data_IF_748700240276
#
_entry.id   IF_748700240276
#
_cell.length_a   1.000
_cell.length_b   1.000
_cell.length_c   1.000
_cell.angle_alpha   90.00
_cell.angle_beta   90.00
_cell.angle_gamma   90.00
#
_symmetry.space_group_name_H-M   'P 1'
#
loop_
_entity.id
_entity.type
_entity.pdbx_description
1 polymer ?
#
# COMPACT_ATOMS: atom_id res chain seq x y z
N UNK A 1 -3.17 5.79 30.46
CA UNK A 1 -2.16 6.61 29.71
C UNK A 1 -0.95 5.35 29.22
N UNK A 2 -1.91 4.53 28.87
CA UNK A 2 -0.83 3.06 28.52
C UNK A 2 -1.27 3.06 26.90
N UNK A 3 -1.56 3.86 25.77
CA UNK A 3 -1.66 3.75 24.16
C UNK A 3 -0.52 4.67 23.77
N UNK A 4 0.68 5.02 24.32
CA UNK A 4 1.92 5.67 24.23
C UNK A 4 3.29 4.42 23.54
N UNK A 5 2.96 3.03 23.97
CA UNK A 5 4.08 2.25 24.32
C UNK A 5 3.49 0.89 23.04
N UNK A 6 2.46 0.92 21.96
CA UNK A 6 2.35 0.42 20.63
C UNK A 6 3.15 0.85 19.94
N UNK A 7 3.89 0.14 18.78
CA UNK A 7 4.59 0.78 18.35
C UNK A 7 3.97 1.45 16.78
N UNK A 8 4.02 2.26 16.07
CA UNK A 8 3.48 2.94 14.81
C UNK A 8 3.59 1.70 14.08
N UNK A 9 2.25 1.54 13.63
CA UNK A 9 1.78 1.17 11.91
C UNK A 9 2.43 2.25 10.79
N UNK A 10 3.06 1.27 10.09
CA UNK A 10 3.92 2.13 9.15
C UNK A 10 2.69 1.52 7.60
N UNK A 11 1.87 2.24 6.85
CA UNK A 11 0.81 1.83 5.91
C UNK A 11 1.03 2.99 4.16
N UNK A 12 0.15 2.34 3.39
CA UNK A 12 -0.50 3.06 2.74
C UNK A 12 -1.39 3.33 2.83
N UNK A 13 -1.95 4.78 2.87
CA UNK A 13 -3.26 5.29 2.99
C UNK A 13 -4.29 5.98 1.90
N UNK A 14 -3.47 5.68 1.08
CA UNK A 14 -3.82 6.78 -0.44
C UNK A 14 -3.19 5.81 -1.50
N UNK A 15 -3.64 5.95 -2.78
CA UNK A 15 -2.98 6.26 -3.95
C UNK A 15 -3.59 6.81 -5.09
N UNK A 16 -2.79 7.35 -5.90
CA UNK A 16 -3.39 8.65 -6.26
C UNK A 16 -3.29 8.51 -7.88
N UNK A 17 -2.42 7.68 -8.44
CA UNK A 17 -2.07 7.18 -10.00
C UNK A 17 -1.78 6.41 -10.76
N UNK A 18 -2.48 5.00 -10.10
CA UNK A 18 -2.37 4.02 -10.43
C UNK A 18 -3.50 3.11 -10.37
N UNK A 19 -4.08 1.93 -10.82
CA UNK A 19 -4.97 1.54 -10.46
C UNK A 19 -4.94 0.18 -10.30
N UNK A 20 -5.47 -0.21 -8.86
CA UNK A 20 -5.19 -1.72 -8.43
C UNK A 20 -4.96 -2.55 -9.60
N UNK A 21 -5.89 -2.74 -10.92
CA UNK A 21 -5.96 -3.56 -12.12
C UNK A 21 -4.96 -3.59 -12.62
N UNK A 22 -4.36 -2.63 -12.80
CA UNK A 22 -3.01 -2.42 -13.48
C UNK A 22 -1.81 -3.37 -12.47
N UNK A 23 -1.80 -2.92 -11.34
CA UNK A 23 -1.27 -3.33 -10.49
C UNK A 23 -1.08 -5.11 -10.23
N UNK A 24 -2.21 -5.38 -10.39
CA UNK A 24 -2.50 -6.73 -9.99
C UNK A 24 -2.23 -7.54 -11.40
N UNK A 25 -2.63 -7.18 -12.65
CA UNK A 25 -2.60 -7.33 -14.42
C UNK A 25 -0.87 -7.89 -14.59
N UNK A 26 -0.07 -6.78 -14.03
CA UNK A 26 1.44 -6.52 -14.08
C UNK A 26 2.12 -7.71 -13.37
N UNK A 27 1.82 -7.48 -12.07
CA UNK A 27 2.09 -8.72 -11.15
C UNK A 27 1.90 -10.31 -11.24
N UNK A 28 0.45 -10.65 -11.91
CA UNK A 28 0.28 -12.12 -11.98
C UNK A 28 0.74 -12.49 -13.46
N UNK A 29 1.42 -11.42 -14.30
CA UNK A 29 1.82 -11.94 -15.48
C UNK A 29 3.51 -12.21 -14.80
N UNK A 30 4.06 -11.76 -14.15
CA UNK A 30 5.48 -11.61 -13.66
C UNK A 30 5.31 -12.92 -12.95
N UNK A 31 3.89 -13.33 -11.40
CA UNK A 31 4.15 -14.87 -10.95
C UNK A 31 3.71 -15.77 -11.78
N UNK A 32 3.00 -15.44 -13.07
CA UNK A 32 3.18 -16.87 -14.11
C UNK A 32 4.05 -17.14 -14.55
N UNK A 33 5.22 -15.75 -15.07
CA UNK A 33 6.53 -16.33 -15.33
C UNK A 33 7.62 -16.59 -14.38
N UNK A 34 7.81 -16.32 -13.62
CA UNK A 34 8.21 -17.08 -12.23
C UNK A 34 8.08 -18.49 -12.02
N UNK A 35 6.65 -18.78 -12.08
CA UNK A 35 6.17 -20.28 -11.72
C UNK A 35 6.42 -20.81 -12.88
N UNK A 36 6.51 -20.46 -13.93
CA UNK A 36 6.77 -21.97 -15.44
C UNK A 36 8.23 -21.13 -15.86
N UNK A 37 9.11 -20.47 -15.37
CA UNK A 37 10.65 -20.28 -15.87
C UNK A 37 11.55 -20.43 -14.88
N UNK A 38 10.88 -20.06 -13.69
CA UNK A 38 12.11 -19.51 -12.81
C UNK A 38 11.97 -20.65 -11.33
N UNK A 39 10.75 -20.57 -10.81
CA UNK A 39 10.67 -21.39 -9.92
C UNK A 39 10.95 -22.82 -10.20
N UNK A 40 10.80 -23.45 -10.95
CA UNK A 40 11.31 -24.84 -11.20
C UNK A 40 12.75 -25.29 -11.55
N UNK A 41 14.06 -24.20 -11.60
CA UNK A 41 15.05 -23.97 -11.87
C UNK A 41 15.44 -23.13 -10.73
N UNK A 42 15.30 -23.26 -9.68
CA UNK A 42 16.27 -23.07 -8.59
C UNK A 42 17.56 -22.39 -8.11
N UNK A 43 18.22 -22.67 -9.53
CA UNK A 43 19.93 -22.86 -8.82
C UNK A 43 20.85 -21.76 -9.02
N UNK A 44 19.71 -20.44 -8.95
CA UNK A 44 21.24 -19.19 -8.80
C UNK A 44 20.41 -17.98 -8.41
N UNK A 45 19.07 -18.25 -7.29
CA UNK A 45 18.29 -16.95 -7.06
C UNK A 45 19.06 -16.58 -5.79
N UNK A 46 18.98 -15.03 -6.11
CA UNK A 46 19.28 -14.27 -4.90
C UNK A 46 18.39 -13.71 -3.61
N UNK A 47 18.82 -13.50 -2.58
CA UNK A 47 18.01 -13.08 -1.53
C UNK A 47 16.89 -12.07 -2.24
N UNK A 48 17.45 -11.04 -2.94
CA UNK A 48 16.71 -10.38 -3.33
C UNK A 48 15.76 -10.83 -4.43
N UNK A 49 16.15 -11.54 -5.32
CA UNK A 49 15.33 -11.99 -6.50
C UNK A 49 14.40 -12.93 -5.43
N UNK A 50 14.04 -13.35 -4.33
CA UNK A 50 12.99 -14.46 -3.57
C UNK A 50 12.32 -13.15 -3.21
N UNK A 51 12.92 -12.02 -2.65
CA UNK A 51 11.84 -10.96 -2.00
C UNK A 51 11.33 -10.48 -3.34
N UNK A 52 11.53 -9.99 -4.38
CA UNK A 52 10.66 -9.82 -5.15
C UNK A 52 9.81 -10.35 -5.88
N UNK A 53 10.13 -11.74 -6.08
CA UNK A 53 8.91 -12.97 -6.35
C UNK A 53 8.02 -12.82 -5.14
N UNK A 54 8.22 -12.33 -3.92
CA UNK A 54 7.44 -12.52 -2.98
C UNK A 54 6.35 -10.99 -3.10
N UNK A 55 7.31 -10.06 -3.49
CA UNK A 55 6.12 -8.85 -3.68
C UNK A 55 5.21 -9.26 -4.60
N UNK A 56 5.71 -9.59 -5.35
CA UNK A 56 4.68 -9.68 -6.74
C UNK A 56 3.17 -10.46 -6.12
N UNK A 57 3.86 -11.84 -5.70
CA UNK A 57 2.88 -12.45 -5.09
C UNK A 57 2.12 -12.03 -3.66
N UNK A 58 2.52 -10.98 -3.11
CA UNK A 58 1.57 -10.22 -2.18
C UNK A 58 1.16 -9.25 -3.22
N UNK A 59 1.46 -8.56 -4.35
CA UNK A 59 0.16 -8.03 -4.78
C UNK A 59 -0.75 -8.60 -5.12
N UNK A 60 -0.66 -9.61 -5.96
CA UNK A 60 -2.00 -10.67 -6.34
C UNK A 60 -2.46 -10.89 -4.87
N UNK A 61 -2.15 -11.15 -3.56
CA UNK A 61 -2.59 -11.74 -2.46
C UNK A 61 -3.73 -10.82 -2.49
N UNK A 62 -3.32 -9.51 -2.55
CA UNK A 62 -4.27 -8.05 -1.72
C UNK A 62 -5.39 -8.35 -2.82
N UNK A 63 -5.31 -8.17 -4.25
CA UNK A 63 -6.33 -7.90 -5.39
C UNK A 63 -7.18 -9.41 -5.17
N UNK A 64 -6.42 -10.66 -6.01
CA UNK A 64 -7.27 -11.79 -5.99
C UNK A 64 -7.73 -12.59 -4.54
N UNK A 65 -8.91 -12.38 -3.85
CA UNK A 65 -9.15 -12.27 -2.74
C UNK A 65 -9.87 -13.85 -2.79
N UNK A 66 -10.10 -14.81 -3.39
CA UNK A 66 -10.33 -15.98 -3.95
C UNK A 66 -9.29 -16.94 -3.71
N UNK A 67 -7.85 -16.28 -4.24
CA UNK A 67 -7.04 -17.25 -4.44
C UNK A 67 -6.01 -17.03 -3.16
N UNK A 68 -6.64 -16.69 -2.42
CA UNK A 68 -5.26 -15.96 -1.55
C UNK A 68 -4.74 -16.91 -0.60
N UNK A 69 -5.31 -18.45 -0.16
CA UNK A 69 -5.12 -19.24 0.26
C UNK A 69 -4.17 -19.82 -0.38
N UNK A 70 -4.22 -20.19 -1.91
CA UNK A 70 -3.40 -20.80 -2.58
C UNK A 70 -1.95 -20.10 -2.98
N UNK A 71 -1.93 -18.82 -2.93
CA UNK A 71 -1.00 -18.12 -2.79
C UNK A 71 -0.55 -17.54 -1.58
N UNK A 72 -0.44 -17.66 -0.58
CA UNK A 72 -0.21 -17.84 0.91
C UNK A 72 0.84 -19.06 0.49
N UNK A 73 0.16 -20.32 0.51
CA UNK A 73 0.97 -21.43 0.48
C UNK A 73 2.30 -21.66 -0.38
N UNK A 74 2.09 -20.89 -1.27
CA UNK A 74 3.39 -20.61 -2.06
C UNK A 74 4.10 -19.66 -1.77
N UNK A 75 3.87 -18.72 -1.12
CA UNK A 75 4.59 -17.39 -0.33
C UNK A 75 5.28 -18.18 0.97
N UNK A 76 4.75 -19.36 1.57
CA UNK A 76 5.01 -19.86 2.97
C UNK A 76 6.27 -20.94 2.54
N UNK A 77 5.70 -21.52 1.07
CA UNK A 77 6.95 -22.28 0.70
C UNK A 77 8.61 -21.57 0.27
N UNK A 78 8.21 -20.36 -0.48
CA UNK A 78 9.38 -19.61 -0.92
C UNK A 78 9.87 -19.34 0.50
N UNK A 79 8.87 -18.70 1.16
CA UNK A 79 9.64 -18.09 2.88
C UNK A 79 10.06 -19.26 3.51
N UNK A 80 10.19 -20.63 3.68
CA UNK A 80 11.06 -21.57 4.13
C UNK A 80 11.96 -21.74 3.74
N UNK A 81 12.53 -22.00 2.09
CA UNK A 81 13.84 -21.97 1.13
C UNK A 81 14.44 -20.45 2.00
N UNK A 82 13.86 -19.00 2.01
CA UNK A 82 14.70 -17.87 2.11
C UNK A 82 14.82 -17.99 3.31
N UNK A 83 14.47 -18.33 4.63
CA UNK A 83 14.88 -18.94 6.28
C UNK A 83 16.17 -19.83 5.86
N UNK A 84 16.52 -21.13 4.62
CA UNK A 84 16.90 -21.69 4.90
C UNK A 84 18.37 -21.46 4.20
N UNK A 85 18.26 -20.73 3.64
CA UNK A 85 19.55 -20.98 2.36
C UNK A 85 19.85 -19.31 3.02
N UNK A 86 19.43 -18.32 3.64
CA UNK A 86 20.28 -16.64 3.95
C UNK A 86 19.72 -16.25 4.78
N UNK A 87 18.96 -16.89 5.75
CA UNK A 87 18.42 -16.09 6.92
C UNK A 87 17.45 -15.29 6.63
N UNK A 88 16.69 -15.13 7.71
CA UNK A 88 15.79 -13.88 7.54
C UNK A 88 16.17 -12.93 8.72
N UNK A 89 16.52 -11.71 8.81
CA UNK A 89 16.64 -10.57 10.33
C UNK A 89 15.81 -9.42 9.98
N UNK A 90 15.38 -9.60 11.20
CA UNK A 90 14.66 -7.75 10.91
C UNK A 90 15.37 -6.40 10.62
N UNK A 91 14.47 -5.16 10.30
CA UNK A 91 15.23 -3.72 10.23
C UNK A 91 15.43 -3.38 11.60
N UNK A 92 15.78 -2.41 11.79
CA UNK A 92 15.52 -1.18 12.69
C UNK A 92 15.77 0.00 12.36
N UNK A 93 14.72 0.68 12.74
CA UNK A 93 14.54 2.33 12.26
C UNK A 93 14.63 3.50 12.81
N UNK A 94 15.76 2.87 13.88
CA UNK A 94 16.01 3.89 14.89
C UNK A 94 15.30 4.04 16.46
N UNK A 95 14.51 3.05 16.13
CA UNK A 95 13.30 3.23 17.20
C UNK A 95 12.99 1.60 17.71
N UNK A 96 12.34 1.19 16.51
CA UNK A 96 11.74 -0.51 16.64
C UNK A 96 12.42 -1.62 15.97
N UNK A 97 13.02 -2.68 16.33
CA UNK A 97 13.00 -3.64 15.20
C UNK A 97 11.46 -4.05 14.27
N UNK A 98 11.45 -3.57 12.95
CA UNK A 98 10.75 -4.23 11.56
C UNK A 98 10.78 -4.93 11.11
N UNK A 99 9.84 -5.54 10.34
CA UNK A 99 9.67 -6.37 9.08
C UNK A 99 8.98 -5.70 7.88
N UNK A 100 9.34 -5.30 6.46
CA UNK A 100 8.33 -5.16 5.34
C UNK A 100 8.57 -6.92 5.08
N UNK A 101 8.88 -7.64 5.74
CA UNK A 101 8.79 -9.11 4.71
C UNK A 101 7.64 -9.47 4.39
N UNK A 102 6.99 -9.79 2.98
CA UNK A 102 5.74 -10.31 2.43
C UNK A 102 5.18 -11.64 3.72
N UNK A 103 5.81 -12.13 3.62
CA UNK A 103 5.19 -13.42 4.44
C UNK A 103 4.88 -12.98 5.90
N UNK A 104 5.20 -12.08 6.75
CA UNK A 104 4.52 -11.36 7.57
C UNK A 104 3.38 -10.68 7.15
N UNK A 105 3.79 -9.75 6.31
CA UNK A 105 2.43 -8.43 5.94
C UNK A 105 1.11 -9.62 5.34
N UNK A 106 1.69 -10.37 5.05
CA UNK A 106 0.09 -11.02 4.53
C UNK A 106 -1.18 -11.76 5.18
N UNK A 107 -0.47 -11.94 6.60
CA UNK A 107 -1.26 -11.78 7.70
C UNK A 107 -1.53 -10.57 8.64
N UNK A 108 -1.47 -9.65 8.18
CA UNK A 108 -2.05 -8.35 8.31
C UNK A 108 -3.07 -7.93 6.92
N UNK A 109 -3.76 -8.52 7.00
CA UNK A 109 -4.94 -8.66 5.48
C UNK A 109 -5.93 -7.42 6.21
N UNK A 110 -5.75 -6.36 6.30
CA UNK A 110 -6.63 -5.50 6.70
C UNK A 110 -5.79 -4.52 6.34
N UNK A 111 -6.43 -2.87 6.35
CA UNK A 111 -5.87 -1.58 5.70
C UNK A 111 -6.75 -0.56 6.27
N UNK A 112 -6.25 0.42 5.52
CA UNK A 112 -7.53 2.11 5.67
C UNK A 112 -7.88 2.09 4.56
N UNK A 113 -9.39 2.85 4.63
CA UNK A 113 -10.33 3.41 3.80
C UNK A 113 -10.57 4.90 4.05
N UNK A 114 -10.58 5.59 3.82
CA UNK A 114 -11.07 7.14 3.98
C UNK A 114 -12.25 7.16 3.39
N UNK A 115 -13.13 8.21 4.44
CA UNK A 115 -14.61 8.51 3.98
C UNK A 115 -14.42 10.07 3.93
N UNK A 116 -14.27 11.02 2.81
CA UNK A 116 -14.36 12.32 2.62
C UNK A 116 -15.15 12.69 1.72
N UNK A 117 -15.83 13.96 1.76
CA UNK A 117 -16.47 15.05 0.74
C UNK A 117 -15.31 15.18 -0.19
N UNK A 118 -15.98 15.36 -1.52
CA UNK A 118 -15.08 16.02 -2.08
C UNK A 118 -16.06 16.90 -2.74
N UNK A 119 -15.52 18.17 -3.74
CA UNK A 119 -15.80 18.83 -4.11
C UNK A 119 -15.41 19.08 -5.79
N UNK A 120 -15.31 18.57 -6.83
CA UNK A 120 -15.24 18.95 -8.32
C UNK A 120 -15.89 20.41 -8.60
N UNK A 121 -14.57 20.77 -9.47
CA UNK A 121 -15.25 21.68 -10.60
C UNK A 121 -14.39 21.58 -12.24
N UNK A 122 -15.49 22.35 -12.97
CA UNK A 122 -14.78 21.42 -14.03
C UNK A 122 -13.27 22.56 -14.49
N UNK A 123 -12.37 22.10 -15.30
CA UNK A 123 -11.35 22.79 -15.37
C UNK A 123 -11.64 23.83 -16.42
N UNK A 124 -12.30 23.76 -17.65
CA UNK A 124 -12.17 24.40 -18.38
C UNK A 124 -13.39 26.10 -17.77
N UNK A 125 -14.55 26.05 -17.58
CA UNK A 125 -15.33 26.99 -16.90
C UNK A 125 -15.07 27.13 -15.59
N UNK A 126 -14.76 26.46 -14.71
CA UNK A 126 -15.35 26.43 -13.18
C UNK A 126 -15.90 26.65 -12.64
N UNK A 127 -17.38 25.84 -13.21
CA UNK A 127 -18.48 25.19 -12.38
C UNK A 127 -18.36 23.99 -11.42
N UNK A 128 -19.60 23.75 -10.84
CA UNK A 128 -19.37 22.66 -10.19
C UNK A 128 -19.97 21.44 -11.46
N UNK A 129 -19.32 20.76 -11.13
CA UNK A 129 -19.46 19.31 -12.28
C UNK A 129 -21.21 18.73 -12.43
N UNK A 130 -21.85 19.52 -11.37
CA UNK A 130 -23.58 18.99 -11.98
C UNK A 130 -24.51 20.13 -12.69
N UNK A 131 -23.58 21.61 -12.59
CA UNK A 131 -24.27 22.29 -12.78
C UNK A 131 -23.28 22.72 -14.74
N UNK A 132 -22.51 21.49 -15.57
CA UNK A 132 -21.24 21.84 -16.31
C UNK A 132 -22.13 20.95 -17.55
N UNK A 133 -21.91 21.66 -18.65
CA UNK A 133 -22.11 20.82 -19.98
C UNK A 133 -20.88 20.02 -20.38
N UNK A 134 -19.61 20.43 -19.88
CA UNK A 134 -18.13 20.05 -20.36
C UNK A 134 -18.25 18.03 -19.80
N UNK A 135 -17.94 17.27 -20.76
CA UNK A 135 -17.56 16.20 -20.22
C UNK A 135 -16.52 16.26 -19.90
N UNK A 136 -15.98 15.50 -18.89
CA UNK A 136 -14.40 14.89 -18.53
C UNK A 136 -13.80 14.14 -19.34
N UNK A 137 -12.66 14.56 -19.74
CA UNK A 137 -11.77 13.76 -20.97
C UNK A 137 -12.18 13.90 -21.95
N UNK A 138 -12.94 15.03 -22.27
CA UNK A 138 -13.31 15.31 -23.96
C UNK A 138 -12.07 16.68 -24.07
N UNK A 139 -11.90 17.05 -25.01
CA UNK A 139 -11.21 18.34 -26.10
C UNK A 139 -12.12 19.31 -26.22
N UNK A 140 -11.86 20.59 -25.98
CA UNK A 140 -12.76 21.48 -26.30
C UNK A 140 -11.72 22.61 -27.01
N UNK A 141 -12.36 23.15 -27.97
CA UNK A 141 -11.77 24.70 -28.82
C UNK A 141 -11.89 25.61 -27.67
N UNK A 142 -11.55 26.90 -28.37
CA UNK A 142 -11.71 28.26 -28.55
C UNK A 142 -12.00 28.70 -27.01
N UNK A 143 -11.25 28.21 -25.63
CA UNK A 143 -11.65 27.96 -24.38
C UNK A 143 -10.85 29.42 -23.59
N UNK A 144 -11.52 30.15 -23.28
CA UNK A 144 -10.77 31.47 -22.97
C UNK A 144 -9.99 31.17 -21.41
N UNK A 145 -8.58 31.45 -21.19
CA UNK A 145 -7.68 31.46 -19.77
C UNK A 145 -8.49 31.76 -18.95
N UNK A 146 -8.65 31.65 -17.78
CA UNK A 146 -9.28 32.30 -16.87
C UNK A 146 -8.31 31.62 -15.39
N UNK A 147 -7.70 32.32 -14.49
CA UNK A 147 -8.02 31.92 -12.85
C UNK A 147 -8.81 31.04 -12.56
N UNK A 148 -8.77 29.31 -12.10
CA UNK A 148 -9.69 28.94 -11.46
C UNK A 148 -8.90 28.23 -10.03
N UNK A 149 -8.75 29.37 -8.94
CA UNK A 149 -8.68 28.88 -7.46
C UNK A 149 -6.81 28.82 -7.90
N UNK A 150 -6.29 30.04 -8.49
CA UNK A 150 -5.05 29.76 -8.45
C UNK A 150 -4.32 28.80 -9.78
N UNK A 151 -5.20 28.51 -10.31
CA UNK A 151 -4.55 27.27 -11.34
C UNK A 151 -4.93 28.16 -13.06
N UNK A 152 -4.37 27.91 -13.67
CA UNK A 152 -4.57 28.37 -15.44
C UNK A 152 -5.60 27.14 -15.81
N UNK A 153 -6.44 27.17 -16.02
CA UNK A 153 -7.66 26.44 -16.79
C UNK A 153 -7.24 25.79 -18.05
N UNK A 154 -6.40 26.26 -18.29
CA UNK A 154 -5.99 25.80 -19.70
C UNK A 154 -4.71 24.76 -19.28
N UNK A 155 -3.73 25.16 -18.53
CA UNK A 155 -2.33 23.75 -18.43
C UNK A 155 -2.21 23.36 -16.69
N UNK A 156 -3.23 23.47 -16.11
CA UNK A 156 -3.50 23.71 -14.39
C UNK A 156 -2.38 23.62 -13.51
N UNK A 157 -1.06 24.31 -14.06
CA UNK A 157 0.02 25.18 -13.37
C UNK A 157 -0.60 26.39 -12.62
N UNK A 158 -0.28 26.70 -11.62
CA UNK A 158 -0.10 28.18 -10.96
C UNK A 158 -0.02 29.19 -12.22
N UNK A 159 -1.17 29.88 -11.74
CA UNK A 159 -1.48 31.07 -13.06
C UNK A 159 -0.71 31.78 -13.15
N UNK A 160 0.25 33.11 -11.89
CA UNK A 160 0.78 33.27 -11.81
C UNK A 160 2.26 32.37 -12.44
N UNK A 161 2.56 31.60 -12.82
CA UNK A 161 3.74 31.33 -13.64
C UNK A 161 3.30 30.31 -14.60
N UNK A 162 2.58 30.51 -15.44
CA UNK A 162 2.08 29.91 -16.60
C UNK A 162 2.53 30.75 -17.81
N UNK A 163 2.62 30.07 -19.27
CA UNK A 163 2.89 30.98 -20.21
C UNK A 163 1.55 31.65 -21.03
N UNK A 164 0.31 31.31 -20.22
CA UNK A 164 -0.57 31.58 -21.24
C UNK A 164 -1.30 32.94 -20.55
N UNK A 165 -1.97 33.70 -21.38
CA UNK A 165 -2.46 35.37 -21.61
C UNK A 165 -3.80 35.35 -20.69
N UNK A 166 -3.82 35.55 -19.68
CA UNK A 166 -5.37 35.95 -19.43
C UNK A 166 -6.54 36.55 -20.19
N UNK A 167 -7.87 35.94 -20.89
CA UNK A 167 -8.51 36.77 -21.39
C UNK A 167 -8.32 36.13 -22.89
N UNK A 168 -7.03 35.55 -23.36
CA UNK A 168 -7.00 34.57 -24.49
C UNK A 168 -7.87 33.52 -24.77
N UNK A 169 -8.25 32.99 -26.01
CA UNK A 169 -8.52 31.59 -26.28
C UNK A 169 -7.29 30.51 -26.34
N UNK A 170 -7.36 29.53 -26.43
CA UNK A 170 -6.87 28.40 -26.54
C UNK A 170 -7.61 26.84 -26.98
N UNK A 171 -7.04 26.58 -27.95
CA UNK A 171 -7.71 24.78 -28.58
C UNK A 171 -7.39 24.00 -27.98
N UNK A 172 -8.04 22.81 -28.33
CA UNK A 172 -7.65 21.34 -27.68
C UNK A 172 -7.13 21.41 -26.82
N UNK A 173 -8.34 22.36 -25.45
CA UNK A 173 -8.21 22.24 -24.13
C UNK A 173 -8.74 20.55 -23.44
N UNK A 174 -8.61 19.91 -22.75
CA UNK A 174 -8.62 19.12 -21.92
C UNK A 174 -9.51 19.25 -20.67
N UNK A 175 -10.78 18.51 -20.86
CA UNK A 175 -11.90 18.92 -19.47
C UNK A 175 -11.39 18.33 -18.48
N UNK A 176 -10.85 18.53 -17.11
CA UNK A 176 -10.35 17.77 -16.11
C UNK A 176 -11.41 18.26 -14.95
N UNK A 177 -11.94 17.52 -14.63
CA UNK A 177 -12.36 17.38 -12.98
C UNK A 177 -11.83 18.20 -11.86
N UNK A 178 -11.49 19.24 -11.86
CA UNK A 178 -10.51 19.89 -10.57
C UNK A 178 -10.84 19.61 -8.64
N UNK A 179 -10.59 19.07 -8.19
CA UNK A 179 -10.45 18.95 -6.74
C UNK A 179 -10.64 20.13 -6.32
N UNK A 180 -11.62 20.96 -5.57
CA UNK A 180 -11.31 22.17 -4.89
C UNK A 180 -11.77 21.84 -3.45
N UNK A 181 -12.30 20.96 -2.91
CA UNK A 181 -12.56 20.53 -1.56
C UNK A 181 -12.39 19.03 -1.21
N UNK A 182 -11.42 18.86 -0.45
CA UNK A 182 -11.13 17.65 0.06
C UNK A 182 -11.29 17.41 1.26
N UNK A 183 -12.26 16.95 2.15
CA UNK A 183 -12.60 17.02 3.74
C UNK A 183 -12.66 15.49 4.35
N UNK A 184 -11.72 14.97 4.41
CA UNK A 184 -11.97 13.83 5.41
C UNK A 184 -12.86 13.51 6.40
N UNK A 185 -13.58 13.03 6.61
CA UNK A 185 -14.38 12.86 7.73
C UNK A 185 -14.14 11.68 8.62
N UNK A 186 -13.81 10.59 8.00
CA UNK A 186 -12.81 9.17 8.88
C UNK A 186 -11.80 8.97 8.32
N UNK A 187 -11.49 8.14 9.16
CA UNK A 187 -9.78 7.57 8.77
C UNK A 187 -10.23 5.87 9.24
N UNK A 188 -10.81 5.06 8.76
CA UNK A 188 -11.27 3.56 9.57
C UNK A 188 -10.09 2.42 9.00
N UNK A 189 -10.13 1.39 10.23
CA UNK A 189 -9.20 0.31 9.46
C UNK A 189 -10.53 -0.62 9.11
N UNK A 190 -10.20 -1.22 8.22
CA UNK A 190 -11.42 -2.10 7.60
C UNK A 190 -10.43 -3.19 7.04
N UNK A 191 -11.12 -4.41 6.89
CA UNK A 191 -10.46 -5.97 6.27
C UNK A 191 -10.23 -5.91 4.67
N UNK A 192 -11.26 -5.21 4.12
CA UNK A 192 -11.24 -4.53 2.82
C UNK A 192 -11.17 -3.21 1.98
N UNK A 193 -10.44 -2.49 2.21
CA UNK A 193 -9.98 -1.37 2.00
C UNK A 193 -10.87 -1.40 0.43
N UNK A 194 -11.15 0.01 0.32
CA UNK A 194 -11.83 0.37 -0.99
C UNK A 194 -10.61 0.66 -2.02
N UNK A 195 -9.51 1.00 -1.97
CA UNK A 195 -8.17 1.14 -2.25
C UNK A 195 -7.09 0.44 -1.79
N UNK A 196 -7.46 -1.09 -3.01
CA UNK A 196 -6.50 -2.64 -2.57
C UNK A 196 -5.53 -2.76 -1.77
N UNK A 197 -4.83 -2.02 -2.49
CA UNK A 197 -3.14 -1.85 -1.49
C UNK A 197 -2.84 -0.59 -0.52
N UNK A 198 -3.90 -0.11 -0.23
CA UNK A 198 -3.66 0.64 1.33
C UNK A 198 -3.92 -0.07 2.37
N UNK A 199 -2.84 -0.60 2.54
CA UNK A 199 -1.98 -1.86 3.32
C UNK A 199 -1.09 -1.38 4.47
N UNK A 200 -0.95 -2.46 5.21
CA UNK A 200 0.41 -2.75 6.11
C UNK A 200 1.34 -2.66 5.63
N UNK A 201 2.72 -2.06 5.42
CA UNK A 201 3.83 -1.71 4.81
C UNK A 201 4.76 -2.43 5.64
N UNK A 202 4.94 -2.07 7.01
CA UNK A 202 6.11 -2.56 7.98
C UNK A 202 5.17 -3.20 9.47
N UNK A 203 5.31 -4.20 9.70
CA UNK A 203 5.21 -4.67 11.37
C UNK A 203 6.28 -4.04 12.08
N UNK A 204 6.29 -2.85 12.86
CA UNK A 204 7.03 -2.90 13.80
C UNK A 204 6.74 -3.36 15.25
N UNK A 205 7.66 -4.38 16.19
CA UNK A 205 7.71 -4.80 17.15
C UNK A 205 8.23 -3.81 18.47
N UNK A 206 7.23 -3.65 19.20
CA UNK A 206 7.95 -3.33 20.78
C UNK A 206 8.93 -3.98 21.28
N UNK A 207 9.83 -3.11 22.20
CA UNK A 207 11.04 -3.99 23.14
C UNK A 207 10.19 -4.95 23.63
N UNK A 208 9.19 -4.83 24.22
CA UNK A 208 8.21 -5.87 25.16
C UNK A 208 8.06 -6.96 24.04
N UNK A 209 7.72 -7.22 23.03
CA UNK A 209 7.18 -8.40 22.20
C UNK A 209 8.80 -8.73 21.67
N UNK A 210 9.96 -8.17 21.93
CA UNK A 210 10.93 -9.00 21.01
C UNK A 210 11.65 -9.58 22.78
N UNK A 211 11.77 -8.58 23.54
CA UNK A 211 12.13 -9.13 25.06
C UNK A 211 11.12 -10.41 25.50
N UNK A 212 9.92 -10.53 24.81
CA UNK A 212 9.28 -11.60 25.89
C UNK A 212 9.47 -12.64 24.80
N UNK A 213 9.59 -12.44 23.53
CA UNK A 213 9.90 -13.66 22.22
C UNK A 213 11.19 -14.40 22.43
N UNK A 214 12.07 -13.37 22.82
CA UNK A 214 13.64 -13.99 23.26
C UNK A 214 13.74 -14.86 24.63
N UNK A 215 12.61 -14.65 25.29
CA UNK A 215 12.77 -15.36 26.83
C UNK A 215 13.77 -16.89 26.85
N UNK A 216 13.52 -17.46 26.10
CA UNK A 216 14.05 -18.95 25.68
C UNK A 216 15.27 -18.86 24.98
N UNK A 217 15.57 -17.64 24.51
CA UNK A 217 16.69 -18.14 23.91
C UNK A 217 18.16 -17.91 24.92
N UNK A 218 19.24 -18.58 24.49
CA UNK A 218 20.50 -18.64 25.56
C UNK A 218 21.68 -17.41 25.50
N UNK A 219 20.98 -16.47 24.13
CA UNK A 219 22.19 -15.16 23.99
C UNK A 219 20.98 -14.34 24.43
N UNK A 220 20.06 -14.22 25.69
CA UNK A 220 19.35 -12.97 26.24
C UNK A 220 20.00 -12.21 27.10
N UNK A 221 20.67 -12.64 27.41
CA UNK A 221 21.84 -12.18 28.29
C UNK A 221 22.55 -10.88 27.60
N UNK A 222 23.34 -11.26 26.30
CA UNK A 222 23.79 -10.59 25.64
C UNK A 222 22.99 -9.66 24.44
N UNK A 223 21.69 -10.01 24.32
CA UNK A 223 20.94 -9.08 23.45
C UNK A 223 21.24 -7.46 24.11
N UNK A 224 21.54 -7.14 22.83
CA UNK A 224 20.79 -5.10 23.16
C UNK A 224 20.33 -4.65 22.13
N UNK A 225 19.32 -3.77 22.48
CA UNK A 225 18.33 -3.36 21.95
C UNK A 225 18.79 -2.95 21.29
N UNK A 226 18.18 -2.69 19.44
CA UNK A 226 18.77 -1.90 18.24
C UNK A 226 20.00 -1.80 18.03
N UNK A 227 20.58 -2.46 18.82
CA UNK A 227 21.91 -2.85 18.05
C UNK A 227 22.54 -4.18 17.60
N UNK A 228 21.68 -5.48 18.61
CA UNK A 228 22.09 -6.77 18.18
C UNK A 228 21.14 -7.07 16.69
N UNK A 229 21.86 -7.69 15.92
CA UNK A 229 20.76 -8.69 15.05
C UNK A 229 19.80 -10.09 15.72
N UNK A 230 18.47 -9.26 15.35
CA UNK A 230 17.72 -10.10 15.47
C UNK A 230 16.94 -11.05 14.16
N UNK A 231 17.51 -12.16 14.31
CA UNK A 231 16.88 -13.04 13.52
C UNK A 231 15.30 -13.41 13.02
N UNK A 232 15.08 -13.41 12.01
CA UNK A 232 13.39 -13.81 11.87
C UNK A 232 13.37 -15.32 11.40
N UNK A 233 12.53 -16.27 12.35
CA UNK A 233 12.20 -17.61 12.08
C UNK A 233 11.01 -17.82 12.24
N UNK A 234 10.13 -16.50 11.36
CA UNK A 234 8.67 -16.63 10.88
C UNK A 234 8.41 -17.97 9.96
N UNK A 235 8.79 -18.35 9.23
CA UNK A 235 8.00 -19.44 7.99
C UNK A 235 8.64 -20.34 8.58
N UNK A 236 9.32 -20.51 9.86
CA UNK A 236 9.75 -22.02 10.46
C UNK A 236 8.83 -22.33 10.99
N UNK A 237 7.34 -21.39 11.53
CA UNK A 237 6.57 -22.06 12.82
C UNK A 237 5.27 -21.11 12.20
N UNK A 238 5.30 -20.80 11.01
CA UNK A 238 4.13 -20.44 10.19
C UNK A 238 3.09 -21.63 10.06
N UNK A 239 1.83 -21.51 10.19
CA UNK A 239 0.64 -22.40 9.93
C UNK A 239 0.37 -22.06 8.52
N UNK A 240 0.74 -20.99 8.14
CA UNK A 240 -0.16 -20.68 6.82
C UNK A 240 -0.92 -19.36 6.70
N UNK A 241 -1.24 -18.62 6.10
CA UNK A 241 -2.54 -17.54 6.32
C UNK A 241 -3.78 -18.07 6.47
N UNK A 242 -4.30 -17.03 7.63
CA UNK A 242 -5.70 -17.71 8.27
C UNK A 242 -6.69 -16.49 8.03
N UNK A 243 -7.93 -16.57 7.49
CA UNK A 243 -8.86 -15.35 7.05
C UNK A 243 -9.33 -14.83 8.01
N UNK A 244 -9.10 -15.74 9.39
CA UNK A 244 -10.37 -15.51 10.68
C UNK A 244 -9.24 -14.44 11.51
N UNK A 245 -8.11 -15.17 11.16
CA UNK A 245 -6.73 -14.29 12.65
C UNK A 245 -7.50 -12.90 12.57
N UNK A 246 -8.00 -12.04 11.55
CA UNK A 246 -7.86 -10.60 11.98
C UNK A 246 -9.56 -9.91 12.29
N UNK A 247 -10.18 -11.23 12.16
CA UNK A 247 -11.19 -11.13 12.04
C UNK A 247 -11.69 -10.43 13.66
N UNK A 248 -11.47 -10.90 14.57
CA UNK A 248 -11.60 -9.69 16.04
C UNK A 248 -11.25 -8.74 15.85
N UNK A 249 -10.58 -8.15 15.48
CA UNK A 249 -9.78 -6.27 15.12
C UNK A 249 -11.76 -5.71 14.64
N UNK A 250 -12.37 -6.67 14.20
CA UNK A 250 -13.84 -6.02 13.31
C UNK A 250 -14.88 -6.46 13.88
N UNK A 251 -14.90 -7.36 14.89
CA UNK A 251 -16.05 -8.67 15.78
C UNK A 251 -16.34 -7.51 16.85
N UNK A 252 -15.75 -6.16 17.13
CA UNK A 252 -16.67 -5.23 18.49
C UNK A 252 -16.40 -4.17 17.81
N UNK A 253 -17.40 -4.03 16.65
CA UNK A 253 -18.10 -2.82 16.17
C UNK A 253 -19.18 -2.90 16.02
N UNK A 254 -19.79 -3.44 16.68
CA UNK A 254 -21.44 -3.74 16.65
C UNK A 254 -21.97 -4.69 17.85
N UNK A 255 -21.26 -3.71 18.90
CA UNK A 255 -22.25 -3.56 20.11
C UNK A 255 -23.48 -2.74 20.90
N UNK A 256 -24.06 -2.86 20.61
CA UNK A 256 -25.48 -1.63 20.71
C UNK A 256 -25.13 -1.38 22.25
#
# INVERSE_FOLDING_TARGET
MELLNEPPIEAITMILDTTPDEIARKSSERVQFFQIHILPYPTIWTKEHIKYILDEYLNCFWYYKEQRIGISETMLKLGKYLVSKFSCTFKFDGEYYYSDCPNILLHYDFGFSLRGKEQYRCSICGKEIIECDHITNYTYDNVTCININEKCNICLKDFNKCNHIENENYDNVKAIKMITLLEIITFDIVKEPEMIFTRIMKKKFSKKEIIDGLKEDHYLNEFKYGISTLNCNHCNFCNGYDPKRTQLLFNKSYGN
#
